data_IF_043565542972
#
_entry.id   IF_043565542972
#
_cell.length_a   1.000
_cell.length_b   1.000
_cell.length_c   1.000
_cell.angle_alpha   90.00
_cell.angle_beta   90.00
_cell.angle_gamma   90.00
#
_symmetry.space_group_name_H-M   'P 1'
#
loop_
_entity.id
_entity.type
_entity.pdbx_description
1 polymer ?
#
# COMPACT_ATOMS: atom_id res chain seq x y z
N UNK A 1 -25.08 0.63 0.82
CA UNK A 1 -24.84 -0.79 0.53
C UNK A 1 -23.75 -1.20 -0.44
N UNK A 2 -22.59 -1.16 0.84
CA UNK A 2 -21.31 -1.77 -0.31
C UNK A 2 -20.82 -2.48 1.34
N UNK A 3 -21.34 -3.49 1.76
CA UNK A 3 -20.92 -4.53 2.75
C UNK A 3 -19.35 -4.72 2.65
N UNK A 4 -18.64 -4.20 4.03
CA UNK A 4 -17.02 -4.60 4.11
C UNK A 4 -17.51 -5.92 4.24
N UNK A 5 -16.75 -6.91 3.47
CA UNK A 5 -17.19 -8.54 3.49
C UNK A 5 -15.47 -8.40 4.34
N UNK A 6 -15.68 -8.40 5.75
CA UNK A 6 -14.72 -9.02 6.58
C UNK A 6 -15.35 -10.48 6.78
N UNK A 7 -14.88 -11.38 6.07
CA UNK A 7 -15.32 -12.93 6.05
C UNK A 7 -15.14 -13.32 7.52
N UNK A 8 -16.31 -13.66 8.13
CA UNK A 8 -16.34 -13.92 9.27
C UNK A 8 -16.10 -15.06 9.47
N UNK A 9 -15.77 -15.74 10.71
CA UNK A 9 -14.85 -17.10 10.64
C UNK A 9 -15.70 -18.37 10.47
N UNK A 10 -16.88 -18.37 10.74
CA UNK A 10 -17.96 -18.88 10.35
C UNK A 10 -18.65 -19.50 8.76
N UNK A 11 -17.84 -18.31 7.71
CA UNK A 11 -18.20 -18.31 6.32
C UNK A 11 -16.41 -19.19 5.84
N UNK A 12 -14.81 -18.62 6.73
CA UNK A 12 -13.94 -19.12 6.23
C UNK A 12 -14.17 -20.72 6.57
N UNK A 13 -14.84 -21.18 7.84
CA UNK A 13 -14.89 -22.41 8.42
C UNK A 13 -15.49 -23.68 7.35
N UNK A 14 -16.48 -23.31 6.66
CA UNK A 14 -17.15 -23.58 5.46
C UNK A 14 -16.60 -24.18 4.55
N UNK A 15 -15.48 -23.12 4.04
CA UNK A 15 -14.39 -23.45 2.90
C UNK A 15 -13.44 -24.33 3.65
N UNK A 16 -13.20 -24.08 4.58
CA UNK A 16 -12.05 -25.27 5.25
C UNK A 16 -10.86 -24.73 5.57
N UNK A 17 -10.98 -23.11 5.44
CA UNK A 17 -9.73 -22.28 5.94
C UNK A 17 -9.96 -21.92 7.26
N UNK A 18 -9.57 -21.56 8.18
CA UNK A 18 -9.07 -21.36 9.44
C UNK A 18 -8.62 -19.57 9.02
N UNK A 19 -8.90 -18.61 10.31
CA UNK A 19 -8.53 -17.28 10.11
C UNK A 19 -7.39 -16.81 10.84
N UNK A 20 -6.70 -18.23 10.93
CA UNK A 20 -5.38 -18.06 11.51
C UNK A 20 -4.14 -18.63 10.51
N UNK A 21 -4.81 -18.98 9.12
CA UNK A 21 -4.09 -18.75 7.96
C UNK A 21 -4.24 -18.01 7.60
N UNK A 22 -4.80 -16.54 7.66
CA UNK A 22 -4.43 -15.33 7.49
C UNK A 22 -3.82 -14.33 8.18
N UNK A 23 -3.38 -14.79 9.30
CA UNK A 23 -2.38 -14.17 10.42
C UNK A 23 -1.35 -13.74 10.01
N UNK A 24 -1.22 -12.79 9.57
CA UNK A 24 0.54 -12.04 9.30
C UNK A 24 1.52 -12.62 10.61
N UNK A 25 2.75 -13.16 10.37
CA UNK A 25 3.10 -13.66 11.65
C UNK A 25 4.37 -11.95 11.57
N UNK A 26 3.06 -11.31 11.93
CA UNK A 26 3.90 -9.74 12.53
C UNK A 26 5.05 -9.77 13.38
N UNK A 27 6.01 -10.71 13.72
CA UNK A 27 7.09 -11.04 14.38
C UNK A 27 8.32 -11.55 13.99
N UNK A 28 7.91 -11.59 12.20
CA UNK A 28 9.52 -12.26 11.68
C UNK A 28 9.45 -11.90 10.58
N UNK A 29 10.18 -10.83 10.69
CA UNK A 29 10.83 -9.87 9.53
C UNK A 29 10.57 -10.15 8.08
N UNK A 30 9.78 -10.86 7.46
CA UNK A 30 9.50 -10.69 5.68
C UNK A 30 7.78 -10.62 5.92
N UNK A 31 7.08 -9.89 5.48
CA UNK A 31 5.84 -9.89 4.88
C UNK A 31 5.96 -10.16 3.21
N UNK A 32 5.04 -11.28 3.61
CA UNK A 32 4.61 -11.65 1.74
C UNK A 32 3.64 -10.56 1.18
N UNK A 33 4.35 -10.28 -0.20
CA UNK A 33 3.61 -9.59 -0.67
C UNK A 33 2.99 -10.02 -1.87
N UNK A 34 1.79 -10.19 -2.27
CA UNK A 34 1.01 -11.04 -3.59
C UNK A 34 2.18 -9.96 -5.06
N UNK A 35 2.13 -10.64 -5.95
CA UNK A 35 3.28 -10.47 -7.38
C UNK A 35 2.68 -9.18 -7.66
N UNK A 36 1.86 -8.88 -7.86
CA UNK A 36 1.10 -7.57 -8.58
C UNK A 36 1.25 -6.42 -7.81
N UNK A 37 1.36 -6.59 -6.54
CA UNK A 37 1.54 -5.43 -5.41
C UNK A 37 3.33 -5.12 -5.35
N UNK A 38 3.92 -5.91 -5.97
CA UNK A 38 5.27 -5.92 -5.51
C UNK A 38 6.06 -4.88 -6.56
N UNK A 39 5.56 -4.29 -7.76
CA UNK A 39 6.24 -3.22 -8.25
C UNK A 39 5.63 -1.57 -7.31
N UNK A 40 4.90 -1.43 -6.72
CA UNK A 40 4.05 -1.07 -5.67
C UNK A 40 4.85 -0.63 -4.36
N UNK A 41 5.10 -1.69 -4.05
CA UNK A 41 5.88 -1.99 -2.56
C UNK A 41 7.57 -1.73 -2.96
N UNK A 42 8.33 -1.80 -4.12
CA UNK A 42 9.56 -1.22 -4.49
C UNK A 42 9.21 0.09 -4.73
N UNK A 43 8.66 0.71 -5.31
CA UNK A 43 8.26 2.03 -6.01
C UNK A 43 8.27 3.01 -4.30
N UNK A 44 7.37 2.54 -3.55
CA UNK A 44 7.11 3.23 -2.40
C UNK A 44 8.08 3.30 -1.63
N UNK A 45 9.16 1.71 -1.39
CA UNK A 45 10.55 1.90 -0.73
C UNK A 45 11.36 2.70 -1.68
N UNK A 46 11.53 3.52 -2.78
CA UNK A 46 12.48 3.93 -3.30
C UNK A 46 12.10 5.39 -3.11
N UNK A 47 10.82 5.46 -3.12
CA UNK A 47 9.96 7.25 -2.66
C UNK A 47 9.97 7.18 -1.42
N UNK A 48 10.48 6.75 -0.26
CA UNK A 48 9.66 7.18 0.79
C UNK A 48 10.10 8.05 1.72
N UNK A 49 11.29 8.45 0.87
CA UNK A 49 11.26 9.61 1.28
C UNK A 49 11.49 11.48 0.97
N UNK A 50 10.62 10.99 -0.36
CA UNK A 50 9.81 12.08 -0.88
C UNK A 50 8.42 12.83 -0.25
N UNK A 51 8.37 13.01 0.88
CA UNK A 51 7.53 13.91 1.29
C UNK A 51 7.33 15.34 1.30
N UNK A 52 5.70 16.10 0.45
CA UNK A 52 5.67 17.40 0.80
C UNK A 52 5.08 17.75 1.82
N UNK A 53 6.06 18.68 3.10
CA UNK A 53 5.35 18.96 4.17
C UNK A 53 5.26 20.23 4.64
N UNK A 54 4.22 20.80 4.61
CA UNK A 54 3.34 22.16 5.09
C UNK A 54 3.21 22.77 6.76
N UNK A 55 2.91 23.89 7.41
CA UNK A 55 2.75 23.90 8.77
C UNK A 55 2.58 22.95 9.30
N UNK A 56 1.44 22.53 8.80
CA UNK A 56 0.52 21.50 9.67
C UNK A 56 1.33 20.05 9.54
N UNK A 57 2.76 19.78 9.31
CA UNK A 57 3.36 18.76 9.10
C UNK A 57 2.60 17.76 7.70
N UNK A 58 3.18 16.62 7.52
CA UNK A 58 3.13 15.75 6.24
C UNK A 58 1.94 15.74 5.41
N UNK A 59 1.87 16.48 4.06
CA UNK A 59 0.65 16.56 3.36
C UNK A 59 0.52 15.23 2.59
N UNK A 60 1.47 14.84 1.48
CA UNK A 60 1.54 13.62 0.38
C UNK A 60 2.73 13.64 -0.13
N UNK A 61 2.79 12.43 -0.85
CA UNK A 61 4.17 11.75 -1.46
C UNK A 61 4.35 13.11 -2.48
N UNK A 62 5.20 13.35 -3.15
CA UNK A 62 5.81 14.28 -4.42
C UNK A 62 5.82 13.54 -5.28
N UNK A 63 4.54 13.67 -6.43
CA UNK A 63 4.02 12.52 -7.76
C UNK A 63 5.05 13.44 -9.05
N UNK A 64 5.45 14.31 -8.76
CA UNK A 64 6.27 14.41 -9.60
C UNK A 64 7.42 13.93 -9.82
N UNK A 65 8.51 13.87 -8.52
CA UNK A 65 9.45 13.25 -8.07
C UNK A 65 9.11 11.05 -8.61
N UNK A 66 8.10 11.08 -8.57
CA UNK A 66 7.52 9.54 -8.91
C UNK A 66 7.74 9.14 -10.06
N UNK A 67 6.47 10.34 -11.06
CA UNK A 67 6.41 10.33 -12.17
C UNK A 67 7.82 10.46 -13.07
N UNK A 68 9.01 11.58 -13.01
CA UNK A 68 9.61 11.32 -13.26
C UNK A 68 10.69 10.17 -13.00
N UNK A 69 10.85 9.91 -11.92
CA UNK A 69 11.36 8.16 -12.03
C UNK A 69 10.44 7.40 -12.87
N UNK A 70 9.64 6.97 -12.62
CA UNK A 70 8.45 5.87 -13.36
C UNK A 70 9.24 6.49 -14.83
N UNK A 71 9.45 7.24 -15.63
CA UNK A 71 9.81 8.15 -16.74
C UNK A 71 10.94 7.24 -17.22
N UNK A 72 11.93 7.49 -16.00
CA UNK A 72 13.10 7.08 -16.37
C UNK A 72 13.83 5.59 -16.43
N UNK A 73 12.54 4.92 -15.90
CA UNK A 73 12.65 3.66 -15.80
C UNK A 73 11.86 2.83 -17.07
N UNK A 74 11.43 3.67 -17.75
CA UNK A 74 11.13 3.18 -19.38
C UNK A 74 9.55 2.21 -18.62
N UNK A 75 8.75 2.85 -17.75
CA UNK A 75 7.42 2.01 -17.82
C UNK A 75 6.30 2.01 -18.71
N UNK A 76 5.80 1.68 -19.34
CA UNK A 76 4.63 1.64 -19.42
C UNK A 76 3.02 2.25 -18.82
N UNK A 77 2.46 2.73 -19.38
CA UNK A 77 1.06 3.41 -19.60
C UNK A 77 0.42 3.37 -18.25
N UNK A 78 0.39 1.69 -18.82
CA UNK A 78 -0.52 0.89 -18.09
C UNK A 78 0.33 0.66 -16.63
N UNK A 79 1.34 0.12 -16.67
CA UNK A 79 2.00 -0.34 -15.64
C UNK A 79 1.94 0.85 -14.46
N UNK A 80 2.18 2.35 -15.14
CA UNK A 80 2.20 3.16 -14.67
C UNK A 80 0.87 3.88 -13.80
N UNK A 81 -0.33 3.10 -14.15
CA UNK A 81 -1.57 3.39 -13.70
C UNK A 81 -1.58 2.80 -12.33
N UNK A 82 -1.46 1.38 -12.91
CA UNK A 82 -1.83 0.57 -11.78
C UNK A 82 -1.04 0.35 -10.53
N UNK A 83 0.29 0.91 -10.75
CA UNK A 83 1.14 0.86 -9.58
C UNK A 83 1.07 2.20 -9.06
N UNK A 84 0.93 3.76 -9.53
CA UNK A 84 0.60 4.72 -9.20
C UNK A 84 -0.68 4.84 -8.31
N UNK A 85 -2.07 3.68 -8.31
CA UNK A 85 -3.27 3.40 -7.74
C UNK A 85 -2.79 3.08 -6.77
N UNK A 86 -2.08 1.78 -6.76
CA UNK A 86 -1.62 1.02 -5.12
C UNK A 86 -0.61 2.03 -4.53
N UNK A 87 0.11 3.14 -4.75
CA UNK A 87 0.66 3.98 -4.27
C UNK A 87 0.04 5.03 -3.29
N UNK A 88 -1.17 5.11 -3.66
CA UNK A 88 -1.51 6.10 -3.35
C UNK A 88 -2.84 5.40 -1.88
N UNK A 89 -2.81 4.21 -1.96
CA UNK A 89 -3.45 3.17 -1.00
C UNK A 89 -2.11 3.16 -0.10
N UNK A 90 -0.95 3.45 -0.27
CA UNK A 90 -0.21 3.28 0.95
C UNK A 90 -0.10 4.76 1.44
N UNK A 91 0.05 5.64 0.56
CA UNK A 91 0.26 7.20 0.98
C UNK A 91 -0.94 7.65 2.22
N UNK A 92 -2.52 7.13 1.62
CA UNK A 92 -3.58 7.35 2.55
C UNK A 92 -3.44 6.84 3.49
N UNK A 93 -3.04 5.17 3.82
CA UNK A 93 -2.60 5.13 4.89
C UNK A 93 -1.44 5.64 5.99
N UNK A 94 -0.67 5.97 5.65
CA UNK A 94 0.47 6.78 5.62
C UNK A 94 -0.11 7.89 6.63
N UNK A 95 -0.60 8.91 5.95
CA UNK A 95 -1.24 10.19 6.30
C UNK A 95 -2.29 10.02 7.41
N UNK A 96 -3.53 8.27 7.60
CA UNK A 96 -3.95 8.38 8.06
C UNK A 96 -3.73 7.73 9.60
N UNK A 97 -2.26 7.08 10.09
CA UNK A 97 -1.44 6.51 11.17
C UNK A 97 -0.66 7.85 11.23
N UNK A 98 -0.28 8.88 10.59
CA UNK A 98 0.11 10.19 11.03
C UNK A 98 -1.20 10.91 12.09
N UNK A 99 -1.82 11.14 11.48
CA UNK A 99 -2.95 11.73 12.17
C UNK A 99 -3.72 11.18 13.33
N UNK A 100 -3.61 9.71 13.44
CA UNK A 100 -3.97 8.85 14.60
C UNK A 100 -2.49 9.37 16.17
N UNK A 101 -1.94 9.50 15.37
CA UNK A 101 -0.77 9.78 16.51
C UNK A 101 -0.31 11.23 16.87
N UNK A 102 -1.24 12.10 16.33
CA UNK A 102 -1.05 13.78 16.99
C UNK A 102 -2.25 14.06 17.66
#
# INVERSE_FOLDING_TARGET
MAGDSVATDAALHRLGMAIEDFSLDVNGDDIAVWPENWPVVQLFNRMATQWRCGPQGVVGLDYNTIFTWMALEGWDIEVKRDVFTGLRVIEKRVLESINEVS
#
